data_IF_822156460437
#
_entry.id   IF_822156460437
#
_cell.length_a   1.000
_cell.length_b   1.000
_cell.length_c   1.000
_cell.angle_alpha   90.00
_cell.angle_beta   90.00
_cell.angle_gamma   90.00
#
_symmetry.space_group_name_H-M   'P 1'
#
loop_
_entity.id
_entity.type
_entity.pdbx_description
1 polymer ?
#
# COMPACT_ATOMS: atom_id res chain seq x y z
N UNK A 1 5.40 4.01 -10.12
CA UNK A 1 6.40 2.83 -10.69
C UNK A 1 7.57 2.60 -9.38
N UNK A 2 7.99 3.88 -9.07
CA UNK A 2 9.20 3.74 -7.64
C UNK A 2 8.87 2.27 -6.83
N UNK A 3 7.58 2.72 -5.83
CA UNK A 3 7.06 2.26 -5.44
C UNK A 3 7.08 0.79 -5.29
N UNK A 4 6.67 0.45 -6.53
CA UNK A 4 6.61 -1.06 -7.26
C UNK A 4 7.61 -1.84 -7.14
N UNK A 5 8.91 -0.52 -8.08
CA UNK A 5 10.50 -1.46 -7.87
C UNK A 5 10.84 -1.37 -6.55
N UNK A 6 10.72 -0.83 -5.71
CA UNK A 6 11.17 -0.73 -4.53
C UNK A 6 10.82 -2.40 -3.77
N UNK A 7 9.40 -2.18 -3.77
CA UNK A 7 8.50 -3.32 -3.38
C UNK A 7 8.95 -4.97 -3.83
N UNK A 8 9.37 -4.46 -5.08
CA UNK A 8 9.73 -5.95 -6.11
C UNK A 8 11.25 -6.11 -5.81
N UNK A 9 12.02 -5.15 -5.28
CA UNK A 9 13.21 -5.40 -4.46
C UNK A 9 13.34 -5.79 -3.61
N UNK A 10 12.69 -5.60 -2.46
CA UNK A 10 12.06 -6.02 -1.09
C UNK A 10 11.88 -7.43 -1.14
N UNK A 11 10.63 -7.86 -2.12
CA UNK A 11 10.23 -9.43 -2.35
C UNK A 11 12.10 -10.11 -2.45
N UNK A 12 12.44 -9.46 -3.75
CA UNK A 12 13.82 -10.60 -4.23
C UNK A 12 14.75 -10.85 -3.03
N UNK A 13 14.79 -9.75 -2.30
CA UNK A 13 16.08 -9.47 -0.92
C UNK A 13 15.54 -10.25 0.11
N UNK A 14 14.22 -10.98 0.36
CA UNK A 14 13.57 -12.11 1.29
C UNK A 14 13.69 -13.19 1.08
N UNK A 15 13.62 -13.23 -0.44
CA UNK A 15 13.66 -14.90 -1.08
C UNK A 15 14.91 -14.69 -1.11
N UNK A 16 16.04 -14.54 -1.72
CA UNK A 16 17.07 -14.58 -2.52
C UNK A 16 18.35 -14.24 -1.36
N UNK A 17 18.07 -13.29 -0.58
CA UNK A 17 19.28 -12.85 0.55
C UNK A 17 20.04 -12.45 -0.71
N UNK A 18 21.44 -12.33 -0.33
CA UNK A 18 22.60 -11.74 -0.84
C UNK A 18 23.18 -12.29 -2.08
N UNK A 19 22.35 -13.64 -2.42
CA UNK A 19 22.90 -14.31 -4.23
C UNK A 19 21.86 -13.48 -5.02
N UNK A 20 23.02 -12.24 -5.34
CA UNK A 20 22.08 -11.18 -6.64
C UNK A 20 22.87 -12.27 -8.11
N UNK A 21 21.98 -12.81 -8.69
CA UNK A 21 21.81 -12.93 -10.25
C UNK A 21 20.94 -12.43 -11.26
N UNK A 22 21.35 -11.79 -12.23
CA UNK A 22 20.01 -11.02 -12.98
C UNK A 22 19.63 -11.81 -13.99
N UNK A 23 20.22 -13.12 -14.10
CA UNK A 23 19.36 -13.69 -15.09
C UNK A 23 17.97 -14.35 -13.94
N UNK A 24 17.94 -14.53 -12.40
CA UNK A 24 17.00 -15.28 -11.52
C UNK A 24 15.83 -14.15 -11.30
N UNK A 25 16.40 -12.68 -11.48
CA UNK A 25 15.46 -11.31 -11.52
C UNK A 25 14.52 -11.43 -12.51
N UNK A 26 15.28 -11.29 -13.93
CA UNK A 26 13.83 -11.65 -14.81
C UNK A 26 13.14 -13.04 -14.77
N UNK A 27 13.45 -13.94 -14.42
CA UNK A 27 12.68 -15.05 -13.89
C UNK A 27 11.31 -15.00 -13.56
N UNK A 28 12.01 -14.00 -11.91
CA UNK A 28 10.97 -14.29 -11.06
C UNK A 28 10.12 -12.61 -10.88
N UNK A 29 10.70 -11.78 -11.88
CA UNK A 29 9.89 -9.91 -11.74
C UNK A 29 8.36 -10.26 -12.31
N UNK A 30 7.72 -11.08 -13.37
CA UNK A 30 6.24 -11.38 -13.59
C UNK A 30 5.56 -11.98 -12.31
N UNK A 31 6.14 -12.42 -11.46
CA UNK A 31 5.75 -12.77 -9.95
C UNK A 31 5.15 -12.04 -9.08
N UNK A 32 5.85 -10.63 -9.28
CA UNK A 32 6.39 -9.22 -8.37
C UNK A 32 5.19 -8.31 -9.34
N UNK A 33 5.47 -8.16 -10.27
CA UNK A 33 4.82 -6.85 -10.86
C UNK A 33 3.57 -7.14 -11.38
N UNK A 34 2.20 -6.48 -11.13
CA UNK A 34 0.87 -6.77 -11.45
C UNK A 34 0.90 -6.63 -13.08
N UNK A 35 -0.09 -7.54 -13.68
CA UNK A 35 -0.06 -8.26 -15.32
C UNK A 35 -0.62 -6.21 -15.77
N UNK A 36 -1.07 -5.38 -15.46
CA UNK A 36 -1.36 -4.11 -16.06
C UNK A 36 -0.34 -3.67 -16.22
N UNK A 37 0.58 -3.38 -15.46
CA UNK A 37 2.06 -2.45 -16.10
C UNK A 37 3.16 -3.23 -17.09
N UNK A 38 2.77 -4.90 -16.59
CA UNK A 38 3.62 -5.63 -17.95
C UNK A 38 2.99 -5.80 -19.27
N UNK A 39 1.32 -5.54 -19.01
CA UNK A 39 0.60 -5.07 -20.50
C UNK A 39 0.97 -3.77 -21.06
N UNK A 40 1.19 -2.92 -20.53
CA UNK A 40 1.19 -1.36 -20.65
C UNK A 40 2.31 -1.36 -21.28
N UNK A 41 3.81 -1.93 -21.45
CA UNK A 41 4.81 -1.59 -22.23
C UNK A 41 5.62 -3.02 -23.05
N UNK A 42 4.51 -3.19 -23.70
CA UNK A 42 4.44 -4.46 -24.94
C UNK A 42 5.73 -5.72 -24.31
N UNK A 43 6.24 -5.65 -25.31
CA UNK A 43 7.48 -6.96 -25.29
C UNK A 43 8.90 -5.95 -24.82
N UNK A 44 8.71 -5.17 -24.53
CA UNK A 44 9.79 -4.46 -23.93
C UNK A 44 9.64 -4.10 -22.44
N UNK A 45 8.46 -4.31 -21.55
CA UNK A 45 7.98 -4.26 -20.38
C UNK A 45 9.25 -4.23 -19.64
N UNK A 46 9.32 -6.16 -19.24
CA UNK A 46 9.91 -7.08 -18.65
C UNK A 46 11.36 -6.03 -18.62
N UNK A 47 12.17 -5.71 -19.62
CA UNK A 47 13.37 -5.02 -19.56
C UNK A 47 13.23 -3.84 -18.94
N UNK A 48 12.35 -3.30 -18.63
CA UNK A 48 12.32 -1.51 -18.38
C UNK A 48 11.68 -2.11 -16.38
N UNK A 49 11.29 -2.54 -16.22
CA UNK A 49 11.42 -3.38 -14.82
C UNK A 49 12.11 -3.67 -14.28
N UNK A 50 13.14 -4.90 -15.03
CA UNK A 50 14.74 -5.38 -14.73
C UNK A 50 15.13 -4.25 -14.15
N UNK A 51 15.47 -3.36 -15.03
CA UNK A 51 16.56 -1.80 -14.53
C UNK A 51 16.18 -1.10 -13.65
N UNK A 52 14.45 -1.02 -13.51
CA UNK A 52 14.34 -0.32 -12.16
C UNK A 52 14.40 -1.30 -10.66
N UNK A 53 13.89 -2.43 -10.48
CA UNK A 53 14.32 -3.45 -9.74
C UNK A 53 15.56 -3.40 -9.36
N UNK A 54 16.58 -3.67 -10.24
CA UNK A 54 17.83 -3.78 -10.34
C UNK A 54 18.77 -2.09 -9.17
N UNK A 55 18.19 -1.60 -10.06
CA UNK A 55 18.34 0.11 -10.07
C UNK A 55 18.23 0.07 -8.20
N UNK A 56 16.71 0.21 -7.76
CA UNK A 56 16.11 -0.33 -6.26
C UNK A 56 16.99 -0.76 -5.50
N UNK A 57 17.43 -2.19 -5.75
CA UNK A 57 17.59 -3.39 -4.69
C UNK A 57 19.35 -2.74 -4.61
N UNK A 58 19.91 -2.29 -5.76
CA UNK A 58 21.31 -1.69 -5.37
C UNK A 58 21.71 -0.42 -4.64
N UNK A 59 20.58 0.07 -4.78
CA UNK A 59 20.40 1.27 -3.82
C UNK A 59 19.95 1.07 -2.79
N UNK A 60 19.23 -0.04 -2.06
CA UNK A 60 18.49 -0.67 -1.04
C UNK A 60 19.37 -0.29 0.55
N UNK A 61 19.21 0.36 1.35
CA UNK A 61 19.88 0.32 2.96
C UNK A 61 20.25 -1.63 3.30
N UNK A 62 19.30 -2.89 2.63
CA UNK A 62 18.94 -3.75 3.38
C UNK A 62 20.46 -4.37 2.48
N UNK A 63 20.67 -3.88 1.44
CA UNK A 63 21.77 -4.94 0.68
C UNK A 63 22.96 -4.27 1.34
N UNK A 64 23.06 -3.32 1.21
CA UNK A 64 24.59 -2.74 1.69
C UNK A 64 24.68 -3.27 3.26
N UNK A 65 23.59 -2.70 4.17
CA UNK A 65 24.28 -3.15 5.52
C UNK A 65 24.03 -4.56 5.81
N UNK A 66 23.98 -5.39 4.83
CA UNK A 66 23.35 -7.02 5.05
C UNK A 66 22.76 -7.52 6.31
N UNK A 67 21.03 -6.84 6.35
CA UNK A 67 20.20 -6.50 7.40
C UNK A 67 19.07 -7.93 6.87
N UNK A 68 19.38 -8.33 8.51
CA UNK A 68 17.91 -9.86 8.44
C UNK A 68 16.72 -9.29 7.58
N UNK A 69 16.29 -10.23 7.05
CA UNK A 69 15.29 -10.20 6.04
C UNK A 69 13.67 -10.02 6.78
N UNK A 70 13.70 -9.99 8.17
CA UNK A 70 12.39 -9.78 8.81
C UNK A 70 12.53 -7.59 9.13
N UNK A 71 13.74 -7.06 8.56
CA UNK A 71 13.89 -5.86 9.09
C UNK A 71 12.92 -5.71 7.43
N UNK A 72 13.20 -5.70 6.07
CA UNK A 72 12.28 -5.65 4.75
C UNK A 72 11.85 -5.96 5.06
N UNK A 73 10.76 -7.02 5.81
CA UNK A 73 8.93 -7.13 6.04
C UNK A 73 8.54 -6.42 6.57
N UNK A 74 9.40 -5.84 8.13
CA UNK A 74 9.03 -4.63 8.65
C UNK A 74 8.40 -3.74 7.90
N UNK A 75 9.92 -3.31 6.76
CA UNK A 75 9.96 -2.08 6.15
C UNK A 75 8.14 -2.02 4.74
N UNK A 76 8.14 -3.22 4.61
CA UNK A 76 6.69 -3.17 3.74
C UNK A 76 5.87 -3.18 4.61
N UNK A 77 5.75 -3.93 5.44
CA UNK A 77 4.27 -3.60 6.62
C UNK A 77 4.16 -2.00 6.53
N UNK A 78 5.52 -1.46 7.03
CA UNK A 78 5.01 -0.18 7.67
C UNK A 78 4.41 1.12 6.47
N UNK A 79 5.20 0.61 5.30
CA UNK A 79 4.93 1.30 4.29
C UNK A 79 3.53 0.75 3.62
N UNK A 80 3.18 -0.12 3.84
CA UNK A 80 1.89 -0.83 3.56
C UNK A 80 0.27 -0.06 4.44
N UNK A 81 0.94 0.10 5.77
CA UNK A 81 0.27 0.66 7.31
C UNK A 81 -0.29 2.26 6.68
N UNK A 82 1.01 2.88 5.91
CA UNK A 82 0.95 4.40 5.70
C UNK A 82 0.81 4.72 4.75
N UNK A 83 0.53 3.73 3.07
CA UNK A 83 0.17 4.06 2.14
C UNK A 83 -1.21 3.93 1.90
N UNK A 84 -1.66 2.83 2.38
CA UNK A 84 -3.42 2.81 2.44
C UNK A 84 -4.12 2.53 3.41
N UNK A 85 -4.24 3.53 4.59
CA UNK A 85 -4.73 3.57 5.29
C UNK A 85 -6.63 3.04 5.55
N UNK A 86 -6.84 3.88 3.99
CA UNK A 86 -8.24 3.37 3.72
C UNK A 86 -8.83 1.94 3.65
N UNK A 87 -7.44 1.10 3.12
CA UNK A 87 -7.99 -0.09 2.61
C UNK A 87 -8.02 -1.21 3.84
N UNK A 88 -6.93 -0.69 4.88
CA UNK A 88 -6.89 -1.48 6.06
C UNK A 88 -7.80 -0.66 7.24
N UNK A 89 -9.17 -0.38 7.04
CA UNK A 89 -10.43 0.33 7.72
C UNK A 89 -11.49 -0.87 7.88
N UNK A 90 -11.39 -0.84 9.12
CA UNK A 90 -13.40 -1.57 9.14
C UNK A 90 -14.40 -0.69 8.91
N UNK A 91 -15.04 -1.94 8.19
CA UNK A 91 -15.97 -0.46 7.42
C UNK A 91 -17.44 -1.05 8.24
N UNK A 92 -18.26 0.22 8.06
CA UNK A 92 -19.53 -0.03 8.66
C UNK A 92 -20.60 1.08 7.78
N UNK A 93 -21.74 -0.21 7.29
CA UNK A 93 -22.54 1.03 6.93
C UNK A 93 -23.80 1.55 7.78
N UNK A 94 -23.97 3.09 7.36
CA UNK A 94 -24.72 4.33 7.85
C UNK A 94 -25.55 5.15 7.63
N UNK A 95 -26.19 5.59 8.45
CA UNK A 95 -27.43 6.64 7.96
C UNK A 95 -27.24 7.78 8.95
N UNK A 96 -27.12 8.94 8.28
CA UNK A 96 -26.96 10.16 9.20
C UNK A 96 -28.45 10.35 9.54
N UNK A 97 -28.19 10.98 10.76
CA UNK A 97 -29.36 11.02 11.18
C UNK A 97 -29.92 13.07 11.49
N UNK A 98 -28.40 13.20 12.04
CA UNK A 98 -28.35 14.69 12.42
C UNK A 98 -26.77 15.26 12.24
N UNK A 99 -26.72 16.26 12.29
CA UNK A 99 -25.51 16.93 12.65
C UNK A 99 -25.02 17.87 10.86
N UNK A 100 -23.74 17.99 10.96
CA UNK A 100 -23.10 18.83 9.47
C UNK A 100 -23.95 18.02 8.73
N UNK A 101 -24.35 18.62 7.54
CA UNK A 101 -25.04 18.36 6.47
C UNK A 101 -23.93 17.50 5.41
N UNK A 102 -23.72 16.54 4.28
CA UNK A 102 -22.75 16.03 3.79
C UNK A 102 -23.72 15.66 2.51
N UNK A 103 -22.61 15.44 1.36
CA UNK A 103 -23.69 15.18 0.35
C UNK A 103 -24.70 14.07 0.28
N UNK A 104 -24.06 12.93 1.26
CA UNK A 104 -25.44 11.89 1.13
C UNK A 104 -25.51 11.88 2.38
N UNK A 105 -26.51 10.87 2.75
CA UNK A 105 -26.74 10.54 4.17
C UNK A 105 -26.47 9.23 4.63
N UNK A 106 -26.74 8.45 2.99
CA UNK A 106 -26.07 7.04 3.26
C UNK A 106 -25.12 7.07 3.06
N UNK A 107 -24.06 6.68 4.11
CA UNK A 107 -22.51 6.46 4.10
C UNK A 107 -22.10 5.31 4.53
N UNK A 108 -20.63 4.70 3.90
CA UNK A 108 -19.89 3.71 4.69
C UNK A 108 -18.75 4.80 6.37
N UNK A 109 -19.01 4.24 7.35
CA UNK A 109 -17.69 4.52 7.94
C UNK A 109 -16.82 3.74 7.65
N UNK A 110 -15.82 4.29 7.78
CA UNK A 110 -14.55 3.83 7.45
C UNK A 110 -13.82 3.82 8.92
N UNK A 111 -13.20 3.32 9.71
CA UNK A 111 -12.22 3.44 11.01
C UNK A 111 -10.79 2.79 10.84
N UNK A 112 -9.85 3.41 10.90
CA UNK A 112 -8.56 3.10 10.69
C UNK A 112 -7.45 4.16 12.27
N UNK A 113 -6.05 3.58 11.40
CA UNK A 113 -5.36 3.86 12.74
C UNK A 113 -4.59 5.45 12.15
N UNK A 114 -5.50 6.48 11.38
CA UNK A 114 -5.29 7.60 11.41
C UNK A 114 -6.43 8.72 11.55
N UNK A 115 -7.95 7.87 11.33
CA UNK A 115 -8.69 7.90 11.79
C UNK A 115 -10.42 7.89 11.48
N UNK A 116 -11.48 8.40 11.42
CA UNK A 116 -12.71 8.00 11.06
C UNK A 116 -12.88 8.64 9.42
N UNK A 117 -13.58 8.08 8.68
CA UNK A 117 -13.86 8.71 7.02
C UNK A 117 -15.01 8.12 6.77
N UNK A 118 -15.42 8.89 6.79
CA UNK A 118 -17.42 9.14 5.79
C UNK A 118 -16.90 9.37 4.36
N UNK A 119 -17.33 7.38 3.56
CA UNK A 119 -17.29 7.56 2.32
C UNK A 119 -18.51 7.16 1.54
N UNK A 120 -18.73 7.57 0.56
CA UNK A 120 -20.22 7.24 -0.15
C UNK A 120 -19.96 5.36 -1.42
N UNK A 121 -20.76 5.57 -1.78
CA UNK A 121 -20.72 4.47 -3.06
C UNK A 121 -19.72 4.21 -3.74
N UNK A 122 -19.03 5.12 -4.59
CA UNK A 122 -18.32 5.59 -5.30
C UNK A 122 -16.88 5.92 -4.89
N UNK A 123 -16.31 5.12 -3.62
CA UNK A 123 -15.34 5.74 -2.70
C UNK A 123 -15.07 6.88 -2.16
N UNK A 124 -15.69 7.95 -2.45
CA UNK A 124 -15.46 9.29 -2.38
C UNK A 124 -15.54 9.94 -0.80
N UNK A 125 -14.55 9.99 -0.37
CA UNK A 125 -14.05 10.61 0.69
C UNK A 125 -15.18 12.05 1.33
N UNK A 126 -16.31 11.93 1.95
CA UNK A 126 -17.03 12.93 2.32
C UNK A 126 -16.49 13.77 3.53
N UNK A 127 -16.02 12.90 4.38
CA UNK A 127 -15.56 13.67 5.57
C UNK A 127 -14.79 12.99 6.35
N UNK A 128 -13.72 13.39 6.91
CA UNK A 128 -12.62 12.87 7.69
C UNK A 128 -12.31 14.06 8.87
N UNK A 129 -12.43 12.81 9.91
CA UNK A 129 -12.15 13.18 11.22
C UNK A 129 -11.09 12.60 11.93
N UNK A 130 -10.11 12.63 12.14
CA UNK A 130 -8.46 12.72 13.12
C UNK A 130 -8.96 12.29 14.38
N UNK A 131 -8.49 11.22 14.99
CA UNK A 131 -8.73 10.93 16.46
C UNK A 131 -8.76 12.15 17.02
N UNK A 132 -7.83 13.14 16.88
CA UNK A 132 -7.45 14.41 17.46
C UNK A 132 -8.69 15.78 17.62
N UNK A 133 -9.58 15.73 16.87
CA UNK A 133 -10.62 16.29 17.03
C UNK A 133 -11.82 15.39 17.23
N UNK A 134 -12.02 14.62 17.56
CA UNK A 134 -13.21 13.56 17.84
C UNK A 134 -13.38 13.39 19.26
N UNK A 135 -14.24 14.37 20.09
CA UNK A 135 -14.05 15.12 21.51
C UNK A 135 -14.69 13.66 22.16
N UNK A 136 -15.94 13.12 21.71
CA UNK A 136 -16.82 11.85 22.44
C UNK A 136 -17.25 11.07 21.76
N UNK A 137 -17.64 9.83 21.51
CA UNK A 137 -18.28 8.65 20.94
C UNK A 137 -19.54 8.52 22.19
N UNK A 138 -20.64 8.81 21.64
CA UNK A 138 -21.95 7.77 22.33
C UNK A 138 -22.98 6.69 21.64
N UNK A 139 -22.74 5.76 22.12
CA UNK A 139 -23.66 4.16 21.64
C UNK A 139 -25.00 4.04 22.28
N UNK A 140 -25.97 4.58 21.79
CA UNK A 140 -27.56 4.22 22.03
C UNK A 140 -27.73 2.86 21.57
N UNK A 141 -28.24 1.56 22.73
CA UNK A 141 -28.57 0.55 22.05
C UNK A 141 -29.89 0.80 22.69
#
# INVERSE_FOLDING_TARGET
ESDIAMLAAQQFYVEYKTTFDSTLISNVLPNYIPDQFLKSGGDKSIGRWEKLVVEAYKKSYYLKERTPDIRAKEDVVSFAKIRWPLLFSRFFDALRMSGTELPKNHVIIAVNWTGVYFVDDEEQVLLELSFVEILSVTVHR
#
